data_IF_848627061926
#
_entry.id   IF_848627061926
#
_cell.length_a   1.000
_cell.length_b   1.000
_cell.length_c   1.000
_cell.angle_alpha   90.00
_cell.angle_beta   90.00
_cell.angle_gamma   90.00
#
_symmetry.space_group_name_H-M   'P 1'
#
loop_
_entity.id
_entity.type
_entity.pdbx_description
1 polymer ?
#
# COMPACT_ATOMS: atom_id res chain seq x y z
N UNK A 1 4.39 -13.98 12.26
CA UNK A 1 4.89 -12.63 13.21
C UNK A 1 3.62 -12.19 13.93
N UNK A 2 2.49 -12.40 14.16
CA UNK A 2 1.38 -12.49 15.50
C UNK A 2 2.34 -13.55 16.62
N UNK A 3 3.22 -14.65 16.09
CA UNK A 3 3.48 -15.89 16.89
C UNK A 3 4.37 -15.17 17.73
N UNK A 4 5.27 -14.08 17.63
CA UNK A 4 6.23 -13.69 18.79
C UNK A 4 5.17 -12.46 20.14
N UNK A 5 4.42 -12.76 19.55
CA UNK A 5 3.13 -12.22 20.40
C UNK A 5 2.45 -13.28 21.04
N UNK A 6 2.83 -14.74 20.48
CA UNK A 6 2.09 -15.74 21.46
C UNK A 6 2.98 -16.61 22.47
N UNK A 7 4.16 -15.78 22.67
CA UNK A 7 5.20 -16.07 23.44
C UNK A 7 6.10 -16.91 22.40
N UNK A 8 6.40 -17.21 21.14
CA UNK A 8 7.34 -18.17 20.86
C UNK A 8 9.15 -17.07 21.09
N UNK A 9 9.75 -17.89 20.86
CA UNK A 9 11.08 -17.59 21.07
C UNK A 9 11.51 -16.57 19.88
N UNK A 10 12.26 -15.08 19.94
CA UNK A 10 12.26 -14.58 18.59
C UNK A 10 13.71 -15.39 17.83
N UNK A 11 14.52 -16.11 18.37
CA UNK A 11 15.34 -17.49 17.69
C UNK A 11 14.60 -18.24 17.01
N UNK A 12 13.52 -18.52 17.85
CA UNK A 12 13.12 -20.16 16.92
C UNK A 12 12.78 -19.09 14.67
N UNK A 13 11.84 -18.13 15.88
CA UNK A 13 11.02 -17.50 13.95
C UNK A 13 12.49 -17.01 13.57
N UNK A 14 13.42 -16.34 13.62
CA UNK A 14 14.49 -15.86 13.34
C UNK A 14 15.00 -17.05 12.64
N UNK A 15 15.06 -18.40 13.34
CA UNK A 15 15.96 -19.40 12.38
C UNK A 15 14.43 -20.12 11.32
N UNK A 16 13.42 -20.31 11.39
CA UNK A 16 12.10 -20.47 10.82
C UNK A 16 12.07 -19.34 9.32
N UNK A 17 12.11 -17.90 9.06
CA UNK A 17 12.29 -17.72 8.55
C UNK A 17 13.55 -17.36 7.95
N UNK A 18 14.67 -17.50 7.96
CA UNK A 18 15.88 -17.40 7.75
C UNK A 18 16.51 -16.11 7.91
N UNK A 19 16.25 -15.21 9.19
CA UNK A 19 16.60 -13.84 9.22
C UNK A 19 16.90 -14.22 10.34
N UNK A 20 17.57 -12.73 10.75
CA UNK A 20 18.63 -12.30 11.85
C UNK A 20 18.07 -11.93 13.15
N UNK A 21 18.01 -11.81 14.28
CA UNK A 21 17.85 -11.12 14.91
C UNK A 21 17.54 -9.66 15.35
N UNK A 22 18.65 -9.70 14.39
CA UNK A 22 18.76 -7.46 14.18
C UNK A 22 17.63 -7.28 13.20
N UNK A 23 17.50 -7.96 12.19
CA UNK A 23 16.67 -7.81 11.20
C UNK A 23 15.16 -7.30 11.79
N UNK A 24 15.08 -8.84 12.59
CA UNK A 24 13.59 -8.87 12.99
C UNK A 24 13.26 -7.70 14.07
N UNK A 25 14.16 -7.25 14.87
CA UNK A 25 14.26 -6.28 15.79
C UNK A 25 13.96 -4.78 14.73
N UNK A 26 14.71 -4.71 14.07
CA UNK A 26 14.15 -3.48 13.20
C UNK A 26 13.37 -3.68 12.39
N UNK A 27 12.67 -4.64 11.75
CA UNK A 27 11.59 -5.02 11.45
C UNK A 27 10.40 -4.19 12.16
N UNK A 28 10.17 -5.08 13.26
CA UNK A 28 9.26 -5.08 13.94
C UNK A 28 9.17 -3.19 15.02
N UNK A 29 10.52 -3.05 14.64
CA UNK A 29 10.48 -1.40 15.54
C UNK A 29 9.52 -0.78 14.27
N UNK A 30 9.78 -1.26 13.02
CA UNK A 30 9.05 -0.12 11.54
C UNK A 30 7.91 -0.43 11.55
N UNK A 31 7.07 -1.84 11.40
CA UNK A 31 6.09 -2.25 11.26
C UNK A 31 5.64 -3.55 12.29
N UNK A 32 5.99 -3.66 13.54
CA UNK A 32 5.31 -4.29 14.43
C UNK A 32 4.53 -3.73 15.53
N UNK A 33 3.99 -2.76 15.44
CA UNK A 33 2.51 -2.20 15.44
C UNK A 33 1.83 -1.89 14.64
N UNK A 34 2.31 -2.30 13.46
CA UNK A 34 1.14 -1.80 12.21
C UNK A 34 -0.09 -3.44 12.36
N UNK A 35 -1.07 -3.38 12.62
CA UNK A 35 -1.92 -4.00 12.98
C UNK A 35 -2.25 -4.55 11.14
N UNK A 36 -2.64 -5.38 11.33
CA UNK A 36 -2.81 -6.34 9.59
C UNK A 36 -4.04 -5.55 9.21
N UNK A 37 -5.15 -4.96 10.26
CA UNK A 37 -6.25 -3.86 9.58
C UNK A 37 -5.55 -2.98 9.09
N UNK A 38 -4.80 -2.07 9.57
CA UNK A 38 -4.20 -1.11 9.09
C UNK A 38 -3.50 -0.84 7.47
N UNK A 39 -2.59 -2.69 7.35
CA UNK A 39 -1.60 -2.80 6.24
C UNK A 39 -3.12 -2.94 5.09
N UNK A 40 -4.63 -3.59 5.44
CA UNK A 40 -5.46 -3.79 4.81
C UNK A 40 -6.46 -2.39 3.88
N UNK A 41 -6.41 -1.50 5.34
CA UNK A 41 -6.58 -0.43 5.10
C UNK A 41 -5.77 0.97 4.01
N UNK A 42 -4.45 0.34 4.22
CA UNK A 42 -3.38 1.09 3.20
C UNK A 42 -3.40 0.72 2.17
N UNK A 43 -3.69 -0.82 2.05
CA UNK A 43 -3.80 -1.26 0.55
C UNK A 43 -5.15 -1.07 -0.58
N UNK A 44 -6.20 -0.81 0.14
CA UNK A 44 -7.23 -0.47 -0.09
C UNK A 44 -7.52 1.21 -0.88
N UNK A 45 -6.49 2.09 0.52
CA UNK A 45 -6.88 3.18 -0.19
C UNK A 45 -5.55 3.65 -1.35
N UNK A 46 -4.86 2.94 -1.44
CA UNK A 46 -3.75 2.85 -2.89
C UNK A 46 -4.51 2.27 -4.05
N UNK A 47 -5.19 1.38 -3.78
CA UNK A 47 -6.11 0.96 -5.34
C UNK A 47 -7.07 1.90 -5.23
N UNK A 48 -7.75 2.21 -4.60
CA UNK A 48 -8.87 3.45 -5.24
C UNK A 48 -8.41 4.33 -5.37
N UNK A 49 -7.06 5.51 -4.78
CA UNK A 49 -6.43 6.43 -5.63
C UNK A 49 -5.50 6.03 -6.87
N UNK A 50 -5.18 4.71 -7.25
CA UNK A 50 -5.28 4.51 -8.73
C UNK A 50 -6.16 4.66 -9.21
N UNK A 51 -7.73 3.99 -9.11
CA UNK A 51 -8.62 3.82 -9.49
C UNK A 51 -9.00 5.31 -9.43
N UNK A 52 -9.03 6.37 -8.86
CA UNK A 52 -9.36 8.05 -9.32
C UNK A 52 -8.63 8.73 -9.97
N UNK A 53 -7.35 8.16 -10.10
CA UNK A 53 -6.03 8.94 -10.86
C UNK A 53 -6.42 8.49 -12.16
N UNK A 54 -6.82 7.31 -12.83
CA UNK A 54 -7.40 6.64 -13.59
C UNK A 54 -8.60 7.61 -14.33
N UNK A 55 -9.76 7.57 -13.87
CA UNK A 55 -10.98 8.09 -14.25
C UNK A 55 -10.75 9.57 -14.21
N UNK A 56 -9.82 10.57 -13.78
CA UNK A 56 -9.21 11.22 -13.99
C UNK A 56 -8.92 11.90 -14.87
N UNK A 57 -8.11 11.25 -15.18
CA UNK A 57 -7.23 11.63 -16.45
C UNK A 57 -8.06 11.04 -17.54
N UNK A 58 -8.89 10.08 -18.48
CA UNK A 58 -10.21 9.83 -18.84
C UNK A 58 -10.78 11.25 -19.11
N UNK A 59 -11.21 11.44 -17.90
CA UNK A 59 -12.28 12.32 -18.00
C UNK A 59 -11.18 13.82 -18.43
N UNK A 60 -10.29 14.65 -18.35
CA UNK A 60 -9.76 14.97 -18.46
C UNK A 60 -9.27 15.29 -20.04
N UNK A 61 -8.90 14.31 -20.49
CA UNK A 61 -8.49 13.99 -21.91
C UNK A 61 -9.95 14.07 -22.60
N UNK A 62 -10.97 13.55 -22.32
CA UNK A 62 -12.70 13.68 -22.58
C UNK A 62 -12.47 15.34 -22.76
N UNK A 63 -11.95 16.07 -21.58
CA UNK A 63 -12.66 17.57 -21.65
C UNK A 63 -11.97 18.46 -22.45
N UNK A 64 -10.62 17.88 -22.73
CA UNK A 64 -9.84 18.63 -23.47
C UNK A 64 -10.24 18.31 -25.46
N UNK A 65 -10.18 17.39 -25.15
CA UNK A 65 -11.28 16.97 -26.63
C UNK A 65 -12.34 17.50 -27.03
N UNK A 66 -13.53 18.02 -25.65
CA UNK A 66 -14.65 18.44 -26.13
C UNK A 66 -14.16 20.17 -26.31
N UNK A 67 -13.86 20.60 -25.64
CA UNK A 67 -12.88 22.05 -26.11
C UNK A 67 -11.99 22.33 -26.86
N UNK A 68 -11.54 21.72 -27.62
CA UNK A 68 -10.20 21.82 -28.86
C UNK A 68 -11.80 21.65 -29.87
N UNK A 69 -12.82 20.51 -29.79
CA UNK A 69 -13.71 20.84 -30.52
C UNK A 69 -15.13 21.61 -31.10
N UNK A 70 -14.77 22.45 -29.59
CA UNK A 70 -15.56 23.95 -29.59
C UNK A 70 -14.94 24.74 -29.90
N UNK A 71 -14.10 24.97 -29.68
CA UNK A 71 -13.03 26.34 -30.64
C UNK A 71 -12.80 25.69 -31.92
N UNK A 72 -13.14 25.07 -32.33
CA UNK A 72 -12.60 24.70 -33.99
C UNK A 72 -14.15 25.07 -35.00
N UNK A 73 -15.20 25.02 -33.85
CA UNK A 73 -16.53 25.56 -34.72
C UNK A 73 -16.47 27.10 -35.01
N UNK A 74 -17.00 27.41 -36.12
CA UNK A 74 -16.91 28.60 -37.07
C UNK A 74 -17.98 29.67 -36.02
#
# INVERSE_FOLDING_TARGET
MRQAESGVPVSELCCEHGMSSASFYKWRSKYGGMDASMVSQMRAMADENRRLKRMYAEMSMQNDLLKEALEKKP
#
